data_IF_410076490297
#
_entry.id   IF_410076490297
#
_cell.length_a   1.000
_cell.length_b   1.000
_cell.length_c   1.000
_cell.angle_alpha   90.00
_cell.angle_beta   90.00
_cell.angle_gamma   90.00
#
_symmetry.space_group_name_H-M   'P 1'
#
loop_
_entity.id
_entity.type
_entity.pdbx_description
1 polymer ?
#
# COMPACT_ATOMS: atom_id res chain seq x y z
N UNK A 1 -28.06 -19.90 -19.21
CA UNK A 1 -26.86 -20.60 -18.74
C UNK A 1 -25.45 -19.99 -19.25
N UNK A 2 -25.23 -19.09 -18.28
CA UNK A 2 -24.28 -18.29 -18.59
C UNK A 2 -23.14 -19.75 -18.11
N UNK A 3 -22.01 -19.64 -18.74
CA UNK A 3 -20.96 -20.82 -19.13
C UNK A 3 -19.50 -20.22 -18.28
N UNK A 4 -19.61 -20.56 -17.04
CA UNK A 4 -19.23 -20.50 -15.77
C UNK A 4 -17.34 -20.56 -15.88
N UNK A 5 -16.96 -21.44 -17.02
CA UNK A 5 -16.16 -21.55 -17.15
C UNK A 5 -15.58 -20.15 -18.17
N UNK A 6 -16.39 -19.76 -18.75
CA UNK A 6 -16.08 -18.21 -19.62
C UNK A 6 -16.06 -17.35 -18.05
N UNK A 7 -16.48 -17.58 -17.31
CA UNK A 7 -16.33 -16.19 -16.56
C UNK A 7 -15.02 -16.31 -15.73
N UNK A 8 -14.63 -17.42 -14.95
CA UNK A 8 -13.54 -17.99 -14.79
C UNK A 8 -12.22 -17.86 -15.53
N UNK A 9 -12.25 -17.81 -16.86
CA UNK A 9 -11.08 -17.59 -17.66
C UNK A 9 -10.88 -16.40 -18.13
N UNK A 10 -12.35 -15.44 -17.85
CA UNK A 10 -12.29 -13.94 -17.47
C UNK A 10 -11.42 -12.91 -16.66
N UNK A 11 -11.96 -13.62 -15.31
CA UNK A 11 -11.29 -13.01 -13.72
C UNK A 11 -9.62 -13.88 -14.06
N UNK A 12 -9.47 -14.79 -14.29
CA UNK A 12 -7.80 -15.48 -14.35
C UNK A 12 -7.08 -14.41 -15.43
N UNK A 13 -8.04 -14.42 -16.24
CA UNK A 13 -6.97 -12.83 -17.55
C UNK A 13 -6.99 -12.04 -16.87
N UNK A 14 -8.00 -11.43 -16.47
CA UNK A 14 -7.72 -9.95 -15.14
C UNK A 14 -6.60 -9.93 -14.40
N UNK A 15 -6.43 -11.17 -13.53
CA UNK A 15 -5.64 -11.15 -12.66
C UNK A 15 -4.09 -11.51 -12.96
N UNK A 16 -4.33 -12.02 -14.52
CA UNK A 16 -3.03 -12.25 -14.95
C UNK A 16 -2.09 -10.95 -16.02
N UNK A 17 -3.43 -10.18 -16.04
CA UNK A 17 -3.07 -8.60 -16.74
C UNK A 17 -2.42 -8.06 -15.77
N UNK A 18 -2.97 -7.90 -14.42
CA UNK A 18 -2.56 -7.41 -13.36
C UNK A 18 -1.24 -7.58 -13.06
N UNK A 19 -0.89 -8.94 -12.68
CA UNK A 19 0.44 -9.28 -12.57
C UNK A 19 1.42 -9.16 -13.88
N UNK A 20 0.61 -8.90 -14.85
CA UNK A 20 1.87 -8.65 -16.15
C UNK A 20 2.45 -6.90 -16.05
N UNK A 21 0.84 -5.90 -15.51
CA UNK A 21 1.18 -4.41 -15.69
C UNK A 21 2.25 -4.59 -14.08
N UNK A 22 2.16 -4.59 -12.82
CA UNK A 22 3.39 -4.78 -11.57
C UNK A 22 4.21 -5.65 -12.02
N UNK A 23 4.85 -6.32 -12.95
CA UNK A 23 6.01 -6.61 -13.49
C UNK A 23 6.89 -6.02 -13.94
N UNK A 24 6.36 -4.46 -14.49
CA UNK A 24 6.95 -3.49 -15.37
C UNK A 24 7.45 -2.58 -14.17
N UNK A 25 7.56 -2.85 -12.76
CA UNK A 25 8.22 -1.39 -12.26
C UNK A 25 9.02 -2.34 -10.89
N UNK A 26 9.38 -4.02 -11.22
CA UNK A 26 10.15 -4.59 -10.44
C UNK A 26 11.36 -5.30 -10.87
N UNK A 27 12.21 -4.96 -11.59
CA UNK A 27 13.14 -4.80 -11.70
C UNK A 27 14.83 -4.20 -11.29
N UNK A 28 14.78 -4.42 -9.99
CA UNK A 28 16.08 -4.09 -9.31
C UNK A 28 15.71 -4.40 -7.70
N UNK A 29 15.77 -5.69 -7.28
CA UNK A 29 15.94 -5.84 -5.91
C UNK A 29 16.68 -7.37 -5.95
N UNK A 30 17.83 -7.02 -5.23
CA UNK A 30 18.90 -7.78 -5.04
C UNK A 30 19.46 -9.27 -5.72
N UNK A 31 19.45 -9.32 -6.34
CA UNK A 31 21.10 -10.94 -6.80
C UNK A 31 22.11 -10.56 -5.58
N UNK A 32 21.95 -11.38 -4.36
CA UNK A 32 23.16 -11.86 -4.13
C UNK A 32 24.01 -12.91 -4.28
N UNK A 33 25.50 -12.60 -5.08
CA UNK A 33 26.02 -13.68 -5.52
C UNK A 33 26.76 -13.91 -4.43
N UNK A 34 26.68 -15.27 -4.01
CA UNK A 34 27.80 -16.16 -2.98
C UNK A 34 28.83 -16.46 -3.89
N UNK A 35 30.31 -16.96 -3.60
CA UNK A 35 31.40 -17.29 -4.57
C UNK A 35 31.17 -18.29 -5.35
N UNK A 36 31.38 -17.92 -6.39
CA UNK A 36 32.30 -19.44 -7.31
C UNK A 36 33.11 -18.40 -8.69
N UNK A 37 34.29 -18.68 -9.01
CA UNK A 37 34.81 -18.16 -9.99
C UNK A 37 34.38 -17.82 -11.62
N UNK A 38 34.36 -16.96 -12.16
CA UNK A 38 34.16 -16.64 -13.35
C UNK A 38 35.38 -15.90 -13.81
N UNK A 39 35.45 -16.48 -15.16
CA UNK A 39 36.90 -16.07 -15.80
C UNK A 39 36.44 -14.92 -16.51
N UNK A 40 37.76 -14.22 -16.63
CA UNK A 40 37.90 -13.26 -17.47
C UNK A 40 37.69 -13.30 -18.90
N UNK A 41 37.01 -12.59 -19.41
CA UNK A 41 36.15 -12.61 -20.41
C UNK A 41 36.67 -10.93 -21.43
N UNK A 42 37.65 -10.19 -20.86
CA UNK A 42 38.32 -9.06 -21.52
C UNK A 42 38.84 -9.48 -23.03
N UNK A 43 37.37 -9.91 -24.21
CA UNK A 43 38.20 -9.54 -25.40
C UNK A 43 37.81 -8.87 -26.41
N UNK A 44 38.38 -7.79 -26.42
CA UNK A 44 38.66 -6.63 -27.44
C UNK A 44 37.36 -5.61 -27.52
N UNK A 45 37.50 -4.19 -27.40
CA UNK A 45 37.93 -3.14 -27.29
C UNK A 45 36.81 -2.67 -28.48
N UNK A 46 36.39 -1.40 -28.21
CA UNK A 46 35.88 0.13 -28.94
C UNK A 46 36.06 0.99 -28.11
N UNK A 47 37.45 1.66 -28.53
CA UNK A 47 37.71 2.95 -28.39
C UNK A 47 36.63 4.29 -28.15
N UNK A 48 36.87 4.78 -26.87
CA UNK A 48 35.91 5.64 -26.56
C UNK A 48 36.25 7.12 -25.74
N UNK A 49 36.60 7.77 -26.34
CA UNK A 49 36.62 8.95 -26.51
C UNK A 49 37.78 9.49 -25.21
N UNK A 50 38.50 10.21 -25.64
CA UNK A 50 39.21 10.98 -23.90
C UNK A 50 38.06 11.49 -22.97
N UNK A 51 38.10 11.27 -21.53
CA UNK A 51 37.19 12.08 -20.78
C UNK A 51 37.87 13.94 -20.49
N UNK A 52 37.02 14.64 -20.55
CA UNK A 52 37.79 16.04 -20.64
C UNK A 52 38.35 16.12 -19.44
N UNK A 53 39.03 16.41 -19.05
CA UNK A 53 40.30 16.83 -17.92
C UNK A 53 40.16 18.14 -18.67
N UNK A 54 39.79 19.31 -17.94
CA UNK A 54 40.21 20.58 -17.99
C UNK A 54 41.13 20.59 -17.11
N UNK A 55 42.36 21.06 -17.01
CA UNK A 55 43.35 21.69 -17.22
C UNK A 55 43.02 23.52 -17.10
N UNK A 56 42.92 24.41 -16.18
CA UNK A 56 43.25 25.78 -16.78
C UNK A 56 44.42 26.17 -16.27
N UNK A 57 45.14 26.95 -17.08
CA UNK A 57 45.74 28.47 -17.20
C UNK A 57 45.87 28.97 -18.04
N UNK A 58 45.88 30.32 -18.43
CA UNK A 58 46.78 31.46 -17.75
C UNK A 58 45.65 32.77 -17.54
N UNK A 59 44.40 32.77 -17.94
CA UNK A 59 44.54 34.56 -18.16
C UNK A 59 42.75 34.32 -17.85
N UNK A 60 42.92 34.78 -16.46
CA UNK A 60 41.83 34.86 -15.75
C UNK A 60 40.50 35.54 -16.01
N UNK A 61 39.83 35.44 -17.25
CA UNK A 61 38.30 35.54 -16.94
C UNK A 61 37.49 33.99 -16.90
N UNK A 62 36.17 34.76 -16.24
CA UNK A 62 35.26 33.31 -15.86
C UNK A 62 34.15 34.07 -16.89
N UNK A 63 34.12 32.81 -17.83
CA UNK A 63 32.99 32.68 -18.69
C UNK A 63 31.80 31.71 -17.70
N UNK A 64 30.92 32.03 -17.89
CA UNK A 64 29.61 31.53 -17.20
C UNK A 64 29.26 30.16 -17.67
N UNK A 65 29.29 29.34 -17.35
CA UNK A 65 28.93 27.95 -17.93
C UNK A 65 27.78 27.57 -17.43
N UNK A 66 26.98 27.64 -18.97
CA UNK A 66 25.23 26.72 -18.70
C UNK A 66 25.90 25.06 -18.32
N UNK A 67 24.68 25.27 -17.31
CA UNK A 67 24.56 23.51 -17.11
C UNK A 67 23.71 22.90 -18.08
N UNK A 68 24.18 21.85 -18.67
CA UNK A 68 23.40 21.12 -19.44
C UNK A 68 22.50 20.69 -18.94
N UNK A 69 21.18 20.79 -19.85
CA UNK A 69 19.76 20.65 -19.50
C UNK A 69 19.56 19.15 -19.26
N UNK A 70 20.51 18.15 -19.13
CA UNK A 70 20.20 16.55 -18.58
C UNK A 70 21.23 15.94 -18.19
N UNK A 71 22.36 16.49 -17.11
CA UNK A 71 22.61 15.86 -16.20
C UNK A 71 21.89 15.46 -15.56
N UNK A 72 22.08 13.87 -14.99
CA UNK A 72 21.54 13.09 -13.67
C UNK A 72 21.87 14.05 -12.85
N UNK A 73 21.49 14.33 -11.12
CA UNK A 73 22.17 14.52 -9.92
C UNK A 73 22.64 13.00 -9.62
N UNK A 74 23.47 12.68 -9.04
CA UNK A 74 24.01 11.76 -8.27
C UNK A 74 23.44 12.30 -6.48
N UNK A 75 23.34 11.78 -5.74
CA UNK A 75 22.51 11.80 -4.12
C UNK A 75 23.29 10.78 -3.36
N UNK A 76 24.58 10.99 -2.70
CA UNK A 76 25.55 10.36 -1.69
C UNK A 76 24.34 10.97 -0.01
N UNK A 77 24.26 10.12 0.53
CA UNK A 77 23.20 10.30 1.61
C UNK A 77 24.32 10.14 2.56
N UNK A 78 24.40 11.20 4.07
CA UNK A 78 25.31 10.77 5.29
C UNK A 78 24.39 10.60 6.04
N UNK A 79 24.32 9.11 6.72
CA UNK A 79 23.32 8.93 7.85
C UNK A 79 24.61 9.36 9.14
N UNK A 80 24.04 10.48 9.69
CA UNK A 80 24.74 10.75 11.00
C UNK A 80 23.76 10.58 12.02
N UNK A 81 23.93 9.36 12.56
CA UNK A 81 23.67 9.42 14.22
C UNK A 81 24.07 10.33 15.04
N UNK A 82 23.16 10.04 15.93
CA UNK A 82 24.13 11.33 17.49
C UNK A 82 24.65 10.74 18.30
N UNK A 83 26.31 10.66 18.34
CA UNK A 83 27.13 10.22 19.38
C UNK A 83 27.94 11.40 19.45
N UNK A 84 28.69 11.60 20.67
CA UNK A 84 29.10 12.95 21.27
C UNK A 84 30.17 12.33 21.36
N UNK A 85 31.13 13.30 20.75
CA UNK A 85 32.69 13.74 21.10
C UNK A 85 33.80 11.95 20.80
N UNK A 86 34.89 13.17 19.32
CA UNK A 86 35.85 13.14 19.77
C UNK A 86 36.39 13.91 19.08
N UNK A 87 36.98 15.29 19.86
CA UNK A 87 37.96 16.44 18.92
C UNK A 87 39.23 15.75 18.86
N UNK A 88 39.40 15.56 17.41
CA UNK A 88 40.38 15.77 16.94
C UNK A 88 40.54 15.33 15.36
N UNK A 89 40.62 16.87 14.86
CA UNK A 89 40.30 16.57 13.39
C UNK A 89 41.40 15.57 12.89
N UNK A 90 40.94 14.72 12.04
CA UNK A 90 42.08 13.61 11.17
C UNK A 90 42.87 14.51 10.19
N UNK A 91 42.26 16.02 9.60
CA UNK A 91 43.10 16.33 8.93
C UNK A 91 44.58 16.77 9.31
N UNK A 92 44.89 16.78 10.17
CA UNK A 92 46.34 17.29 11.38
C UNK A 92 47.34 15.90 11.65
N UNK A 93 46.88 15.08 10.91
CA UNK A 93 48.20 13.60 10.68
C UNK A 93 48.74 13.20 9.51
N UNK A 94 47.75 13.78 8.38
CA UNK A 94 48.13 13.22 6.93
C UNK A 94 48.87 14.71 6.27
N UNK A 95 48.06 15.73 6.43
CA UNK A 95 48.72 17.12 5.83
C UNK A 95 49.96 16.93 5.45
N UNK A 96 50.88 16.32 6.36
CA UNK A 96 52.33 17.01 6.13
C UNK A 96 53.07 15.40 5.31
N UNK A 97 52.09 14.91 4.59
CA UNK A 97 52.22 13.42 3.87
C UNK A 97 51.87 14.02 2.28
N UNK A 98 51.66 15.43 2.25
CA UNK A 98 51.24 15.12 0.95
C UNK A 98 50.00 14.57 0.10
N UNK A 99 49.13 13.70 0.73
CA UNK A 99 48.35 12.70 0.35
C UNK A 99 47.19 13.22 0.72
N UNK A 100 46.41 13.63 -0.80
CA UNK A 100 44.96 13.84 -0.18
C UNK A 100 44.13 12.50 -0.63
N UNK A 101 43.46 12.16 0.83
CA UNK A 101 42.50 10.74 0.77
C UNK A 101 41.16 10.91 -0.17
N UNK A 102 41.10 10.04 -1.11
CA UNK A 102 39.86 9.87 -2.50
C UNK A 102 38.81 9.78 -1.70
N UNK A 103 38.00 10.97 -1.86
CA UNK A 103 36.84 11.03 -1.27
C UNK A 103 37.07 12.37 -0.23
N UNK A 104 37.95 13.15 0.14
CA UNK A 104 37.94 14.08 0.37
C UNK A 104 38.00 15.21 -0.37
N UNK A 105 36.30 16.08 -1.06
CA UNK A 105 36.69 17.06 -1.67
C UNK A 105 36.87 18.33 -0.97
N UNK A 106 37.48 18.84 -1.27
CA UNK A 106 37.83 20.29 -0.26
C UNK A 106 37.12 21.95 -0.63
N UNK A 107 35.98 20.97 -1.77
CA UNK A 107 34.92 21.98 -2.16
C UNK A 107 33.51 21.91 -1.64
N UNK A 108 33.59 22.65 -0.49
CA UNK A 108 32.15 22.47 0.21
C UNK A 108 31.17 23.29 -0.73
N UNK A 109 31.73 23.75 -2.19
CA UNK A 109 31.05 24.74 -3.12
C UNK A 109 30.12 23.66 -3.86
N UNK A 110 29.88 22.27 -3.53
CA UNK A 110 29.37 21.34 -4.74
C UNK A 110 28.52 20.58 -3.97
N UNK A 111 28.00 20.66 -2.45
CA UNK A 111 27.42 20.27 -1.62
C UNK A 111 26.37 21.24 -1.80
N UNK A 112 24.67 20.71 -2.33
CA UNK A 112 23.62 21.38 -2.32
C UNK A 112 23.05 20.90 -0.72
N UNK A 113 22.75 21.95 0.27
CA UNK A 113 22.79 21.52 1.17
C UNK A 113 21.14 21.49 1.17
N UNK A 114 20.73 20.41 1.14
CA UNK A 114 19.26 20.52 0.97
C UNK A 114 18.59 20.34 2.26
N UNK A 115 17.61 21.32 2.62
CA UNK A 115 16.70 21.24 3.55
C UNK A 115 15.81 20.49 3.61
N UNK A 116 16.21 19.16 4.83
CA UNK A 116 15.16 18.19 4.54
C UNK A 116 13.51 18.35 4.92
N UNK A 117 13.25 19.35 5.48
CA UNK A 117 11.89 20.09 5.56
C UNK A 117 11.21 21.03 3.83
N UNK A 118 11.96 21.09 3.23
CA UNK A 118 11.76 21.43 1.94
C UNK A 118 11.78 20.45 1.22
N UNK A 119 12.52 19.66 0.58
CA UNK A 119 12.80 17.98 0.24
C UNK A 119 11.01 17.43 0.65
N UNK A 120 10.71 17.23 2.01
CA UNK A 120 9.45 16.57 2.63
C UNK A 120 8.41 17.06 2.15
N UNK A 121 8.68 18.33 1.73
CA UNK A 121 7.29 19.13 1.13
C UNK A 121 7.32 18.44 -0.49
N UNK A 122 7.85 18.47 -1.14
CA UNK A 122 8.34 18.12 -2.59
C UNK A 122 7.50 16.68 -2.62
N UNK A 123 7.93 15.85 -2.13
CA UNK A 123 7.70 14.17 -2.49
C UNK A 123 6.57 13.80 -1.96
N UNK A 124 6.22 14.65 -0.40
CA UNK A 124 4.24 14.43 -0.21
C UNK A 124 3.16 14.24 -1.40
N UNK A 125 3.79 15.61 -2.30
CA UNK A 125 2.73 15.67 -3.61
C UNK A 125 2.76 14.79 -4.91
N UNK A 126 3.79 14.11 -4.64
CA UNK A 126 3.99 13.03 -5.92
C UNK A 126 3.67 11.87 -5.95
N UNK A 127 2.61 11.49 -4.96
CA UNK A 127 2.01 10.46 -4.67
C UNK A 127 1.26 9.86 -5.70
N UNK A 128 1.29 8.48 -6.59
CA UNK A 128 0.75 8.39 -7.58
C UNK A 128 -0.20 6.89 -7.31
N UNK A 129 0.10 6.61 -5.90
CA UNK A 129 -1.42 5.67 -5.30
C UNK A 129 -0.67 5.67 -3.73
N UNK A 130 -1.55 4.49 -3.62
CA UNK A 130 -1.39 4.32 -2.16
C UNK A 130 -2.02 2.38 -1.54
N UNK A 131 -1.60 1.96 -0.70
CA UNK A 131 -1.88 0.68 -0.19
C UNK A 131 -2.88 1.14 1.07
N UNK A 132 -3.94 0.92 1.01
CA UNK A 132 -4.83 1.15 2.30
C UNK A 132 -5.33 -0.38 2.80
N UNK A 133 -4.92 -0.41 4.00
CA UNK A 133 -5.05 -1.57 5.22
C UNK A 133 -6.11 -1.27 6.36
N UNK A 134 -7.53 -1.55 6.41
CA UNK A 134 -8.40 -0.76 7.50
C UNK A 134 -8.96 -2.34 8.10
N UNK A 135 -9.01 -2.54 9.48
CA UNK A 135 -10.00 -3.36 10.16
C UNK A 135 -11.18 -2.51 10.43
N UNK A 136 -12.19 -3.06 9.71
CA UNK A 136 -13.70 -2.80 10.01
C UNK A 136 -14.41 -3.49 10.94
N UNK A 137 -14.83 -3.00 11.93
CA UNK A 137 -15.72 -3.31 12.72
C UNK A 137 -17.44 -3.85 12.02
N UNK A 138 -17.44 -5.64 12.35
CA UNK A 138 -18.63 -5.64 11.18
C UNK A 138 -20.00 -4.83 12.13
N UNK A 139 -20.87 -3.91 11.71
CA UNK A 139 -21.75 -3.19 12.34
C UNK A 139 -22.96 -3.69 11.37
N UNK A 140 -22.66 -4.16 10.36
CA UNK A 140 -23.75 -4.68 9.06
C UNK A 140 -24.82 -5.53 9.58
N UNK A 141 -26.07 -6.13 8.86
CA UNK A 141 -27.10 -6.90 9.01
C UNK A 141 -27.05 -7.54 8.31
N UNK A 142 -27.46 -9.36 8.59
CA UNK A 142 -27.58 -9.93 8.05
C UNK A 142 -29.38 -10.41 7.98
N UNK A 143 -29.77 -9.73 6.77
CA UNK A 143 -31.12 -10.23 6.47
C UNK A 143 -31.06 -11.86 5.99
N UNK A 144 -31.96 -12.71 6.25
CA UNK A 144 -32.33 -14.24 6.40
C UNK A 144 -33.73 -14.25 6.40
N UNK A 145 -34.37 -15.09 5.72
CA UNK A 145 -35.65 -16.05 6.41
C UNK A 145 -35.98 -16.54 7.77
N UNK A 146 -36.70 -15.53 8.39
CA UNK A 146 -37.46 -15.83 9.54
C UNK A 146 -35.86 -15.27 10.73
N UNK A 147 -35.11 -14.70 10.01
CA UNK A 147 -33.76 -13.51 10.63
C UNK A 147 -33.23 -14.64 11.69
N UNK A 148 -32.99 -15.89 11.10
CA UNK A 148 -32.42 -16.78 12.21
C UNK A 148 -30.80 -16.41 11.62
N UNK A 149 -30.12 -15.75 10.80
CA UNK A 149 -28.66 -15.97 10.98
C UNK A 149 -28.28 -14.72 11.73
N UNK A 150 -29.08 -13.49 11.80
CA UNK A 150 -28.84 -12.24 12.47
C UNK A 150 -28.87 -12.79 13.98
N UNK A 151 -30.18 -13.79 14.32
CA UNK A 151 -30.56 -14.37 15.97
C UNK A 151 -29.39 -15.22 15.71
N UNK A 152 -28.57 -15.92 15.11
CA UNK A 152 -27.35 -16.77 15.55
C UNK A 152 -25.93 -15.92 15.96
N UNK A 153 -25.77 -15.17 14.67
CA UNK A 153 -24.76 -14.30 14.82
C UNK A 153 -24.48 -13.10 15.07
N UNK A 154 -25.31 -12.31 15.00
CA UNK A 154 -25.16 -10.76 15.70
C UNK A 154 -26.98 -10.94 17.28
N UNK A 155 -27.43 -11.58 17.52
CA UNK A 155 -28.12 -11.59 18.88
C UNK A 155 -27.94 -12.64 19.53
N UNK A 156 -27.13 -13.82 19.05
CA UNK A 156 -27.35 -15.25 19.80
C UNK A 156 -26.52 -15.33 20.83
N UNK A 157 -27.16 -16.16 21.44
CA UNK A 157 -26.08 -17.03 22.77
C UNK A 157 -24.66 -17.32 22.39
N UNK A 158 -23.46 -16.69 22.93
CA UNK A 158 -21.95 -17.03 22.50
C UNK A 158 -21.82 -16.85 21.32
N UNK A 159 -22.38 -15.75 20.23
CA UNK A 159 -21.69 -15.22 19.39
C UNK A 159 -20.52 -14.05 19.47
N UNK A 160 -20.06 -14.07 18.22
CA UNK A 160 -18.50 -13.41 18.28
C UNK A 160 -18.91 -12.57 16.94
N UNK A 161 -19.35 -11.42 16.74
CA UNK A 161 -19.22 -10.14 15.61
C UNK A 161 -17.88 -9.41 15.90
N UNK A 162 -17.38 -10.16 14.84
CA UNK A 162 -15.65 -9.88 15.04
C UNK A 162 -15.54 -8.49 14.39
N UNK A 163 -14.97 -8.58 13.31
CA UNK A 163 -14.82 -7.53 11.73
C UNK A 163 -13.91 -8.17 10.67
N UNK A 164 -13.91 -7.36 9.96
CA UNK A 164 -13.17 -7.56 8.61
C UNK A 164 -11.74 -6.81 8.51
N UNK A 165 -10.98 -7.41 7.84
CA UNK A 165 -9.54 -6.96 7.31
C UNK A 165 -9.87 -6.70 6.06
N UNK A 166 -9.36 -5.21 5.92
CA UNK A 166 -9.64 -5.02 4.07
C UNK A 166 -8.01 -4.52 4.14
N UNK A 167 -7.90 -4.67 2.74
CA UNK A 167 -6.18 -4.08 2.15
C UNK A 167 -7.30 -3.66 0.55
N UNK A 168 -6.90 -2.64 0.10
CA UNK A 168 -7.16 -1.50 -1.02
C UNK A 168 -6.06 -1.16 -1.38
N UNK A 169 -5.83 -1.43 -3.03
CA UNK A 169 -4.51 0.02 -3.79
C UNK A 169 -5.71 0.46 -4.66
N UNK A 170 -5.41 2.22 -4.32
CA UNK A 170 -6.14 2.85 -4.86
C UNK A 170 -4.58 3.46 -5.46
N UNK A 171 -5.08 3.76 -7.20
CA UNK A 171 -4.08 4.30 -8.17
C UNK A 171 -4.99 5.67 -8.43
N UNK A 172 -4.13 6.88 -8.38
CA UNK A 172 -4.16 7.89 -9.16
C UNK A 172 -4.03 7.77 -10.51
N UNK A 173 -5.35 8.30 -11.25
CA UNK A 173 -5.17 8.85 -12.62
C UNK A 173 -5.47 9.83 -13.13
N UNK A 174 -5.83 11.04 -11.85
CA UNK A 174 -5.60 12.91 -11.88
C UNK A 174 -5.23 12.88 -10.68
N UNK A 175 -4.16 13.75 -10.31
CA UNK A 175 -3.74 13.85 -9.25
C UNK A 175 -3.55 15.52 -9.13
N UNK A 176 -3.63 16.69 -8.68
CA UNK A 176 -3.90 17.90 -8.00
C UNK A 176 -3.79 18.00 -6.62
N UNK A 177 -2.88 19.39 -6.67
CA UNK A 177 -3.38 20.06 -5.17
C UNK A 177 -4.76 20.04 -4.17
N UNK A 178 -5.43 20.11 -5.15
CA UNK A 178 -7.19 20.21 -4.87
C UNK A 178 -8.47 19.00 -5.04
N UNK A 179 -7.62 18.10 -5.66
CA UNK A 179 -8.29 17.08 -6.27
C UNK A 179 -7.45 15.83 -6.69
N UNK A 180 -8.04 14.69 -6.65
CA UNK A 180 -7.11 13.63 -6.66
C UNK A 180 -8.78 12.81 -7.59
N UNK A 181 -8.46 11.48 -8.48
CA UNK A 181 -9.40 11.05 -8.48
C UNK A 181 -8.85 9.55 -9.02
N UNK A 182 -9.48 8.73 -8.41
CA UNK A 182 -8.41 7.21 -8.37
C UNK A 182 -9.06 5.86 -8.75
N UNK A 183 -8.38 4.80 -8.96
CA UNK A 183 -9.44 3.21 -9.51
C UNK A 183 -8.65 2.91 -8.06
N UNK A 184 -9.71 2.17 -7.35
CA UNK A 184 -9.75 1.30 -6.37
C UNK A 184 -9.51 0.38 -6.03
N UNK A 185 -8.57 -1.39 -6.12
CA UNK A 185 -9.47 -2.01 -5.98
C UNK A 185 -9.02 -3.03 -4.54
N UNK A 186 -9.93 -3.50 -3.97
CA UNK A 186 -9.39 -3.95 -2.86
C UNK A 186 -10.25 -5.65 -2.84
N UNK A 187 -9.72 -5.99 -1.30
CA UNK A 187 -10.73 -7.10 -0.82
C UNK A 187 -10.79 -7.01 0.34
N UNK A 188 -11.37 -8.27 1.57
CA UNK A 188 -11.52 -8.50 3.24
C UNK A 188 -11.53 -9.96 2.91
N UNK A 189 -11.60 -10.22 4.58
CA UNK A 189 -11.52 -10.82 5.18
C UNK A 189 -12.35 -11.00 6.43
N UNK A 190 -13.64 -11.12 6.63
CA UNK A 190 -14.52 -11.29 7.78
C UNK A 190 -14.99 -12.12 8.43
N UNK A 191 -14.46 -12.22 9.88
CA UNK A 191 -15.67 -13.28 10.90
C UNK A 191 -16.25 -13.73 11.54
N UNK A 192 -17.24 -14.24 11.49
CA UNK A 192 -18.00 -14.18 12.41
C UNK A 192 -18.70 -15.02 12.95
N UNK A 193 -19.04 -15.66 14.29
CA UNK A 193 -19.81 -16.88 14.77
C UNK A 193 -20.52 -16.88 15.52
N UNK A 194 -21.39 -18.20 15.83
CA UNK A 194 -22.31 -17.98 17.04
C UNK A 194 -22.88 -19.02 17.17
N UNK A 195 -23.90 -19.53 18.02
CA UNK A 195 -24.99 -20.63 18.34
C UNK A 195 -25.95 -20.62 17.37
N UNK A 196 -26.60 -21.78 16.84
CA UNK A 196 -28.02 -21.75 15.96
C UNK A 196 -28.87 -21.61 16.78
N UNK A 197 -30.09 -20.61 15.83
CA UNK A 197 -30.96 -20.62 16.85
C UNK A 197 -32.03 -21.03 15.43
N UNK A 198 -33.20 -22.18 16.34
CA UNK A 198 -34.46 -22.22 15.35
C UNK A 198 -35.29 -21.48 14.99
N UNK A 199 -35.94 -21.30 14.51
CA UNK A 199 -36.98 -20.87 13.95
C UNK A 199 -38.05 -20.28 14.91
N UNK A 200 -38.56 -21.39 15.93
CA UNK A 200 -38.82 -21.41 16.78
C UNK A 200 -38.57 -20.72 18.54
N UNK A 201 -36.60 -20.26 17.92
CA UNK A 201 -36.32 -19.48 19.28
C UNK A 201 -35.39 -20.35 20.44
N UNK A 202 -36.05 -21.77 19.94
CA UNK A 202 -35.20 -22.91 20.54
C UNK A 202 -33.53 -22.76 20.07
N UNK A 203 -32.69 -22.88 21.25
CA UNK A 203 -31.22 -23.29 20.96
C UNK A 203 -30.50 -24.52 20.77
N UNK A 204 -29.91 -24.21 19.13
CA UNK A 204 -28.86 -25.51 19.42
C UNK A 204 -27.93 -25.42 19.72
N UNK A 205 -27.17 -26.53 20.34
CA UNK A 205 -25.63 -26.73 20.41
C UNK A 205 -24.55 -26.84 18.96
N UNK A 206 -25.43 -26.65 18.19
CA UNK A 206 -24.60 -25.95 16.53
C UNK A 206 -23.73 -24.85 16.51
N UNK A 207 -23.05 -25.00 16.65
CA UNK A 207 -21.85 -23.44 16.17
C UNK A 207 -21.65 -23.23 14.54
N UNK A 208 -22.29 -22.24 14.05
CA UNK A 208 -21.77 -21.71 13.01
C UNK A 208 -20.82 -20.75 13.17
N UNK A 209 -20.01 -20.83 11.65
CA UNK A 209 -18.83 -20.03 11.48
C UNK A 209 -18.93 -19.33 10.33
N UNK A 210 -18.98 -17.70 10.30
CA UNK A 210 -19.19 -17.79 8.89
C UNK A 210 -17.77 -16.62 8.52
N UNK A 211 -17.47 -17.05 7.66
CA UNK A 211 -16.23 -16.18 6.62
C UNK A 211 -16.74 -15.43 5.46
N UNK A 212 -16.16 -14.17 5.61
CA UNK A 212 -17.21 -13.06 4.19
C UNK A 212 -15.50 -12.88 3.65
N UNK A 213 -15.48 -12.80 2.28
CA UNK A 213 -14.70 -12.29 1.73
C UNK A 213 -14.86 -11.29 0.28
N UNK A 214 -15.25 -10.03 0.73
CA UNK A 214 -16.15 -9.19 -0.37
C UNK A 214 -14.51 -8.50 -1.39
N UNK A 215 -14.54 -8.38 -2.55
CA UNK A 215 -13.67 -7.99 -3.41
C UNK A 215 -14.53 -7.16 -3.96
N UNK A 216 -13.81 -6.09 -4.46
CA UNK A 216 -14.53 -4.39 -4.37
C UNK A 216 -13.70 -3.75 -5.82
N UNK A 217 -14.15 -3.26 -6.84
CA UNK A 217 -13.96 -2.95 -7.78
C UNK A 217 -14.90 -1.40 -7.59
N UNK A 218 -13.73 -0.20 -7.94
CA UNK A 218 -14.35 1.18 -7.52
C UNK A 218 -13.73 2.21 -8.18
N UNK A 219 -14.43 4.20 -8.36
CA UNK A 219 -13.72 4.97 -8.58
C UNK A 219 -13.74 5.60 -7.12
N UNK A 220 -12.33 6.57 -7.17
CA UNK A 220 -12.48 7.49 -5.75
C UNK A 220 -12.23 8.60 -6.05
N UNK A 221 -12.84 9.71 -5.26
CA UNK A 221 -12.50 11.25 -5.35
C UNK A 221 -11.61 11.29 -4.14
N UNK A 222 -10.30 11.94 -3.60
CA UNK A 222 -9.92 12.85 -2.77
C UNK A 222 -9.75 13.97 -2.79
N UNK A 223 -9.74 14.73 -1.75
CA UNK A 223 -9.55 16.14 -1.21
C UNK A 223 -8.72 16.30 -0.22
N UNK A 224 -7.75 17.00 -0.46
CA UNK A 224 -6.91 17.50 0.25
C UNK A 224 -6.97 18.64 0.66
N UNK A 225 -7.69 18.58 2.38
CA UNK A 225 -8.05 20.12 2.33
C UNK A 225 -6.98 20.89 2.80
N UNK A 226 -5.82 20.01 3.61
CA UNK A 226 -4.64 20.50 4.52
C UNK A 226 -3.46 19.57 4.15
N UNK A 227 -2.06 20.03 4.38
CA UNK A 227 -1.57 19.25 4.57
C UNK A 227 -1.21 17.97 5.92
N UNK A 228 -2.05 17.79 7.01
CA UNK A 228 -2.35 17.37 7.91
C UNK A 228 -3.74 16.49 7.74
N UNK A 229 -4.33 16.61 6.58
CA UNK A 229 -5.85 16.37 6.37
C UNK A 229 -6.19 16.36 4.82
N UNK A 230 -6.82 14.70 4.59
CA UNK A 230 -7.43 14.45 3.55
C UNK A 230 -8.89 14.18 3.41
N UNK A 231 -9.95 13.98 2.89
CA UNK A 231 -11.09 13.02 2.93
C UNK A 231 -11.25 12.17 1.37
N UNK A 232 -11.37 11.30 1.25
CA UNK A 232 -11.82 10.55 0.37
C UNK A 232 -12.54 9.66 0.19
N UNK A 233 -13.45 9.26 -1.45
CA UNK A 233 -14.76 8.44 -0.43
C UNK A 233 -14.43 7.77 -2.43
N UNK A 234 -14.86 6.08 -1.96
CA UNK A 234 -14.90 5.42 -3.22
C UNK A 234 -16.10 4.88 -3.07
N UNK A 235 -16.79 4.62 -4.49
CA UNK A 235 -17.88 3.51 -4.65
C UNK A 235 -17.79 2.77 -5.58
N UNK A 236 -18.35 1.52 -5.96
CA UNK A 236 -18.23 0.83 -6.99
C UNK A 236 -19.19 -0.59 -6.62
N UNK A 237 -19.16 -1.69 -7.98
CA UNK A 237 -19.26 -2.91 -7.31
C UNK A 237 -18.57 -3.56 -6.55
N UNK A 238 -19.37 -4.67 -5.91
CA UNK A 238 -18.47 -5.43 -5.31
C UNK A 238 -19.23 -7.01 -5.39
N UNK A 239 -18.08 -7.89 -5.60
CA UNK A 239 -18.70 -9.17 -4.73
C UNK A 239 -18.31 -9.88 -3.41
N UNK A 240 -19.16 -10.58 -3.14
CA UNK A 240 -18.64 -11.68 -1.44
C UNK A 240 -18.93 -12.90 -2.25
N UNK A 241 -17.55 -13.54 -1.25
CA UNK A 241 -17.89 -14.84 -1.31
C UNK A 241 -18.18 -15.20 0.43
N UNK A 242 -19.08 -16.09 0.73
CA UNK A 242 -19.69 -16.36 2.32
C UNK A 242 -19.36 -17.85 2.14
N UNK A 243 -18.45 -18.19 3.26
CA UNK A 243 -18.00 -19.31 3.40
C UNK A 243 -17.92 -20.02 4.79
N UNK A 244 -19.58 -20.65 5.07
CA UNK A 244 -20.03 -20.91 5.74
C UNK A 244 -19.66 -22.91 6.90
N UNK A 245 -19.21 -22.76 8.00
CA UNK A 245 -19.33 -24.37 8.53
C UNK A 245 -20.14 -24.17 9.61
N UNK A 246 -20.07 -25.21 9.65
CA UNK A 246 -21.31 -25.88 11.01
C UNK A 246 -20.29 -26.98 11.77
N UNK A 247 -20.61 -27.17 12.96
CA UNK A 247 -19.82 -28.32 13.62
C UNK A 247 -20.79 -29.17 14.68
N UNK A 248 -21.93 -29.64 14.00
CA UNK A 248 -22.95 -30.73 13.74
C UNK A 248 -22.52 -31.39 12.90
N UNK A 249 -21.73 -31.47 11.45
CA UNK A 249 -21.63 -32.58 10.67
C UNK A 249 -19.99 -33.25 11.13
N UNK A 250 -19.60 -34.21 10.97
CA UNK A 250 -18.39 -34.78 10.70
C UNK A 250 -17.32 -34.26 9.84
N UNK A 251 -15.90 -34.45 9.99
CA UNK A 251 -15.12 -33.65 8.82
C UNK A 251 -15.40 -34.61 7.63
N UNK A 252 -15.92 -34.10 6.29
CA UNK A 252 -16.46 -34.47 5.34
C UNK A 252 -17.46 -34.72 4.76
N UNK A 253 -18.67 -35.00 5.88
CA UNK A 253 -20.08 -34.68 5.79
C UNK A 253 -20.47 -33.58 4.97
N UNK A 254 -21.62 -33.90 3.96
CA UNK A 254 -22.28 -33.15 3.17
C UNK A 254 -23.02 -32.07 3.51
N UNK A 255 -22.83 -30.78 3.69
CA UNK A 255 -23.73 -29.42 4.11
C UNK A 255 -23.01 -29.30 5.44
N UNK A 256 -21.88 -30.02 5.73
CA UNK A 256 -20.97 -29.16 6.76
C UNK A 256 -20.22 -28.12 6.64
N UNK A 257 -19.93 -27.77 5.02
CA UNK A 257 -19.27 -26.43 4.49
C UNK A 257 -20.37 -26.54 3.45
N UNK A 258 -20.39 -24.79 3.52
CA UNK A 258 -21.60 -24.16 2.62
C UNK A 258 -20.78 -22.99 2.16
N UNK A 259 -20.25 -22.66 0.35
CA UNK A 259 -19.77 -21.65 0.36
C UNK A 259 -20.65 -21.23 -0.85
N UNK A 260 -21.02 -19.82 -1.18
CA UNK A 260 -22.33 -19.04 -1.50
C UNK A 260 -21.32 -18.01 -2.07
N UNK A 261 -22.23 -17.21 -2.99
CA UNK A 261 -21.50 -15.62 -3.36
C UNK A 261 -22.46 -14.55 -3.75
N UNK A 262 -22.11 -13.80 -4.09
CA UNK A 262 -23.10 -12.76 -4.25
C UNK A 262 -22.87 -11.61 -4.81
N UNK A 263 -22.71 -10.61 -5.65
CA UNK A 263 -22.77 -9.34 -6.20
C UNK A 263 -23.26 -8.25 -5.56
N UNK A 264 -22.78 -6.92 -5.59
CA UNK A 264 -23.64 -5.88 -4.76
C UNK A 264 -22.73 -4.81 -5.38
N UNK A 265 -22.69 -4.10 -4.41
CA UNK A 265 -22.02 -2.48 -4.15
C UNK A 265 -21.87 -2.22 -3.05
N UNK A 266 -20.38 -1.23 -3.13
CA UNK A 266 -20.26 -0.84 -2.03
C UNK A 266 -20.03 0.75 -2.19
N UNK A 267 -19.23 1.36 -0.65
CA UNK A 267 -19.90 2.32 -0.92
C UNK A 267 -18.36 2.57 0.33
N UNK A 268 -17.71 4.02 0.17
CA UNK A 268 -16.56 4.11 1.69
C UNK A 268 -16.33 5.34 1.45
N UNK A 269 -16.37 6.21 2.85
CA UNK A 269 -15.82 7.95 3.04
C UNK A 269 -14.57 7.35 3.91
N UNK A 270 -13.30 8.00 4.06
CA UNK A 270 -12.49 8.06 4.96
C UNK A 270 -11.94 9.71 5.05
N UNK A 271 -11.77 9.80 6.41
CA UNK A 271 -10.80 11.21 6.75
C UNK A 271 -9.68 10.37 7.37
N UNK A 272 -8.54 10.51 5.99
CA UNK A 272 -7.38 10.51 6.37
C UNK A 272 -6.09 11.86 7.08
N UNK A 273 -5.55 11.21 7.96
CA UNK A 273 -4.86 12.12 8.88
C UNK A 273 -3.39 12.10 8.62
N UNK A 274 -2.37 12.67 8.06
CA UNK A 274 -1.40 12.61 8.17
C UNK A 274 -0.32 12.64 9.29
N UNK A 275 0.10 11.28 9.55
CA UNK A 275 1.24 11.23 10.48
C UNK A 275 2.74 11.55 10.29
N UNK A 276 2.72 11.22 8.84
CA UNK A 276 4.01 11.60 8.37
C UNK A 276 4.07 13.43 8.66
N UNK A 277 2.84 14.26 8.06
CA UNK A 277 2.87 15.48 8.45
C UNK A 277 3.37 15.81 9.76
N UNK A 278 3.30 15.55 10.87
CA UNK A 278 3.69 16.05 11.83
C UNK A 278 5.71 16.09 12.41
N UNK A 279 6.25 15.60 11.48
CA UNK A 279 7.52 15.40 11.62
C UNK A 279 8.31 15.38 10.34
N UNK A 280 9.14 16.32 9.73
CA UNK A 280 9.86 16.08 8.31
C UNK A 280 10.77 15.40 8.48
N UNK A 281 10.97 14.61 10.05
CA UNK A 281 12.23 13.92 10.19
C UNK A 281 11.82 12.17 9.81
N UNK A 282 10.79 12.10 10.25
CA UNK A 282 9.87 11.07 10.43
C UNK A 282 9.19 10.72 8.47
N UNK A 283 9.06 11.50 7.89
CA UNK A 283 8.76 11.93 6.41
C UNK A 283 9.84 11.26 5.47
N UNK A 284 11.04 12.08 6.13
CA UNK A 284 12.09 11.80 5.57
C UNK A 284 12.77 10.20 5.53
N UNK A 285 12.59 9.84 6.47
CA UNK A 285 13.09 8.31 7.42
C UNK A 285 11.88 7.86 6.58
N UNK A 286 10.81 8.05 6.12
CA UNK A 286 9.76 6.93 5.36
C UNK A 286 10.10 6.90 4.25
N UNK A 287 10.63 8.00 3.24
CA UNK A 287 10.86 8.16 1.91
C UNK A 287 12.17 7.53 1.93
N UNK A 288 13.06 7.73 2.03
CA UNK A 288 14.58 6.93 1.82
C UNK A 288 14.48 5.86 2.18
N UNK A 289 13.97 5.36 3.22
CA UNK A 289 14.23 3.83 3.66
C UNK A 289 12.77 2.79 3.13
N UNK A 290 11.71 3.48 2.65
CA UNK A 290 10.82 2.59 2.13
C UNK A 290 10.28 3.14 1.03
N UNK A 291 10.24 4.34 0.61
CA UNK A 291 9.95 5.04 -0.65
C UNK A 291 8.34 5.28 -0.52
N UNK A 292 8.15 5.30 0.90
CA UNK A 292 6.62 5.92 1.41
C UNK A 292 6.79 7.15 1.18
N UNK A 293 5.95 7.80 0.47
CA UNK A 293 5.68 9.68 0.21
C UNK A 293 4.69 10.02 1.81
N UNK A 294 3.65 9.59 1.86
CA UNK A 294 3.13 9.82 2.99
C UNK A 294 2.30 8.64 3.49
N UNK A 295 1.92 9.30 5.31
CA UNK A 295 1.72 7.66 5.68
C UNK A 295 0.11 8.44 6.42
N UNK A 296 -0.75 7.56 6.98
CA UNK A 296 -2.09 8.47 6.62
C UNK A 296 -2.63 7.34 7.87
N UNK A 297 -3.26 8.14 8.51
CA UNK A 297 -3.90 7.40 10.30
C UNK A 297 -5.87 7.27 9.15
N UNK A 298 -6.44 6.66 8.93
CA UNK A 298 -7.85 6.64 8.48
C UNK A 298 -8.84 6.46 9.46
N UNK A 299 -9.80 7.14 9.48
CA UNK A 299 -11.33 6.74 9.84
C UNK A 299 -12.01 6.11 8.99
N UNK A 300 -12.38 5.10 8.58
CA UNK A 300 -13.04 4.54 7.55
C UNK A 300 -14.41 4.46 7.89
N UNK A 301 -15.93 4.83 7.25
CA UNK A 301 -17.09 4.46 7.05
C UNK A 301 -17.19 3.40 6.02
N UNK A 302 -17.49 2.51 6.11
CA UNK A 302 -18.46 1.78 4.50
C UNK A 302 -19.29 1.23 4.79
N UNK A 303 -20.12 1.46 3.52
CA UNK A 303 -20.69 0.90 3.40
C UNK A 303 -21.36 -0.57 2.12
N UNK A 304 -21.81 -1.79 2.77
CA UNK A 304 -22.04 -2.40 1.54
C UNK A 304 -23.23 -3.23 1.51
N UNK A 305 -23.86 -4.02 0.38
CA UNK A 305 -24.71 -4.61 0.38
C UNK A 305 -24.91 -5.52 -0.76
N UNK A 306 -24.65 -7.03 -0.47
CA UNK A 306 -24.79 -8.13 -1.48
C UNK A 306 -26.16 -8.62 -1.40
N UNK A 307 -26.75 -9.08 -2.22
CA UNK A 307 -28.09 -9.11 -2.41
C UNK A 307 -27.75 -10.98 -3.78
N UNK A 308 -29.32 -11.47 -3.65
CA UNK A 308 -28.64 -12.73 -4.75
C UNK A 308 -27.56 -13.58 -4.19
N UNK A 309 -27.59 -14.20 -3.11
CA UNK A 309 -26.55 -14.78 -2.71
C UNK A 309 -27.85 -17.03 -2.79
N UNK A 310 -27.34 -17.80 -2.79
CA UNK A 310 -28.22 -19.28 -3.30
C UNK A 310 -29.08 -19.43 -2.51
N UNK A 311 -28.56 -19.02 -1.39
CA UNK A 311 -29.99 -18.33 0.00
C UNK A 311 -30.67 -17.59 0.07
N UNK A 312 -31.83 -17.15 0.39
CA UNK A 312 -32.38 -16.10 0.56
C UNK A 312 -31.57 -15.00 2.34
N UNK A 313 -30.64 -14.85 1.50
CA UNK A 313 -29.56 -14.13 2.64
C UNK A 313 -29.34 -12.52 2.14
N UNK A 314 -29.36 -11.55 2.77
CA UNK A 314 -28.97 -10.46 2.30
C UNK A 314 -27.77 -9.97 3.22
N UNK A 315 -26.62 -9.33 3.03
CA UNK A 315 -25.75 -8.57 3.56
C UNK A 315 -26.12 -7.02 3.32
N UNK A 316 -26.50 -6.22 3.97
CA UNK A 316 -26.37 -4.32 4.06
C UNK A 316 -26.41 -4.19 5.36
N UNK A 317 -25.53 -2.73 5.52
CA UNK A 317 -25.16 -1.87 6.27
C UNK A 317 -23.80 -1.22 6.20
N UNK A 318 -24.19 -0.35 6.54
CA UNK A 318 -22.92 0.36 7.28
C UNK A 318 -21.94 0.24 8.72
N UNK A 319 -20.76 0.33 8.36
CA UNK A 319 -19.96 -0.33 9.52
C UNK A 319 -18.37 0.71 9.09
N UNK A 320 -18.04 1.03 10.73
CA UNK A 320 -16.83 1.62 11.21
C UNK A 320 -15.78 1.24 11.30
N UNK A 321 -14.67 1.52 10.97
CA UNK A 321 -13.22 0.97 11.27
C UNK A 321 -12.06 2.07 11.00
N UNK A 322 -10.58 1.76 11.55
CA UNK A 322 -9.73 2.58 11.61
C UNK A 322 -8.66 1.82 10.92
N UNK A 323 -7.66 2.37 10.13
CA UNK A 323 -6.88 1.76 9.25
C UNK A 323 -5.53 3.17 8.85
N UNK A 324 -4.82 2.63 8.25
CA UNK A 324 -3.69 3.02 7.22
C UNK A 324 -3.43 3.31 6.04
N UNK A 325 -3.01 4.11 5.43
CA UNK A 325 -2.78 4.33 4.56
C UNK A 325 -1.68 4.73 4.12
N UNK A 326 -0.81 3.78 3.50
CA UNK A 326 0.77 4.37 2.60
C UNK A 326 0.54 4.64 1.49
N UNK A 327 1.01 6.04 0.89
CA UNK A 327 0.97 6.62 -0.33
C UNK A 327 2.79 6.03 -1.10
N UNK A 328 3.07 6.07 -2.21
CA UNK A 328 3.62 5.78 -2.82
C UNK A 328 4.22 6.57 -4.17
N UNK A 329 4.84 6.71 -4.72
CA UNK A 329 5.69 7.43 -5.76
C UNK A 329 4.96 6.75 -7.20
#
# INVERSE_FOLDING_TARGET
MINVKRIFSLLLLTVLFNLYLNQASATDLEQVVSGSDVEDSLATSKVVEPSPYIIQNADGEIDNQKIKANAKPDFMFNENHPEVSVKEDPKNQFQDLGYTVPGSFEAKENYIEIDKKAMASDFRKLSSGGINITFIKNDFNYESANDVINKTISEGYKHVKGGALYIRSDQYFYHTDYLNTFWSLGGGLGYNSGRGVFVTGERSDTTFKLWEIPVDLGIGIEIPIYHLFKISGAVGPSATVLYQNRNDFLSGEKGRNKIQWSYGQFANAQLKINLAGFSSETAYTLFTESRITNLFMNLEARYQNYRNFQDDIKISGTSFGIGFTFEYL
#
